data_IF_285860780007
#
_entry.id   IF_285860780007
#
_cell.length_a   1.000
_cell.length_b   1.000
_cell.length_c   1.000
_cell.angle_alpha   90.00
_cell.angle_beta   90.00
_cell.angle_gamma   90.00
#
_symmetry.space_group_name_H-M   'P 1'
#
loop_
_entity.id
_entity.type
_entity.pdbx_description
1 polymer ?
#
# COMPACT_ATOMS: atom_id res chain seq x y z
N UNK A 1 41.52 -63.59 5.83
CA UNK A 1 40.53 -63.76 5.21
C UNK A 1 40.05 -61.74 5.21
N UNK A 2 39.69 -61.11 3.98
CA UNK A 2 39.94 -59.84 3.75
C UNK A 2 38.51 -59.74 3.00
N UNK A 3 37.78 -58.52 3.64
CA UNK A 3 36.06 -58.49 3.65
C UNK A 3 36.33 -57.14 3.00
N UNK A 4 36.36 -57.18 1.57
CA UNK A 4 36.53 -55.85 0.65
C UNK A 4 34.80 -55.42 1.04
N UNK A 5 34.57 -54.12 1.56
CA UNK A 5 33.16 -53.88 1.34
C UNK A 5 32.99 -52.75 -0.19
N UNK A 6 32.08 -53.24 -0.71
CA UNK A 6 32.10 -52.38 -1.97
C UNK A 6 30.96 -51.52 -1.44
N UNK A 7 32.01 -50.24 -1.59
CA UNK A 7 31.27 -49.11 -1.82
C UNK A 7 29.77 -48.60 -2.80
N UNK A 8 28.58 -48.60 -2.65
CA UNK A 8 27.60 -48.27 -3.34
C UNK A 8 27.86 -47.25 -4.61
N UNK A 9 27.49 -47.74 -5.94
CA UNK A 9 27.65 -46.70 -6.85
C UNK A 9 26.98 -45.13 -6.58
N UNK A 10 27.72 -44.63 -6.87
CA UNK A 10 27.89 -43.03 -6.58
C UNK A 10 26.25 -42.84 -8.22
N UNK A 11 25.19 -42.63 -7.43
CA UNK A 11 24.14 -41.83 -8.28
C UNK A 11 24.61 -40.72 -9.58
N UNK A 12 24.43 -40.93 -11.05
CA UNK A 12 25.04 -40.05 -11.73
C UNK A 12 24.23 -38.65 -10.88
N UNK A 13 24.71 -37.71 -11.04
CA UNK A 13 24.71 -35.92 -10.98
C UNK A 13 23.78 -35.83 -11.83
N UNK A 14 22.26 -35.62 -11.65
CA UNK A 14 21.54 -35.15 -11.88
C UNK A 14 21.82 -33.95 -13.02
N UNK A 15 21.52 -33.11 -14.13
CA UNK A 15 21.70 -32.37 -14.87
C UNK A 15 22.13 -31.10 -14.06
N UNK A 16 23.04 -30.21 -14.54
CA UNK A 16 23.63 -29.23 -13.51
C UNK A 16 22.06 -28.33 -14.13
N UNK A 17 21.90 -28.01 -12.48
CA UNK A 17 20.56 -26.62 -12.21
C UNK A 17 21.24 -25.12 -13.10
N UNK A 18 20.99 -25.11 -13.77
CA UNK A 18 21.03 -23.64 -14.20
C UNK A 18 20.76 -22.53 -13.04
N UNK A 19 21.82 -22.18 -12.45
CA UNK A 19 21.46 -21.06 -11.86
C UNK A 19 20.81 -19.89 -12.62
N UNK A 20 19.80 -19.64 -12.92
CA UNK A 20 19.44 -18.09 -13.61
C UNK A 20 19.99 -16.65 -12.76
N UNK A 21 20.96 -15.75 -13.36
CA UNK A 21 21.31 -14.43 -12.74
C UNK A 21 20.47 -13.84 -11.66
N UNK A 22 20.87 -13.58 -10.73
CA UNK A 22 20.20 -12.92 -9.59
C UNK A 22 19.70 -11.45 -10.58
N UNK A 23 20.17 -10.73 -11.62
CA UNK A 23 19.76 -9.94 -11.58
C UNK A 23 18.38 -9.84 -12.59
N UNK A 24 18.04 -11.06 -13.56
CA UNK A 24 16.89 -11.72 -13.80
C UNK A 24 16.00 -12.13 -12.83
N UNK A 25 16.30 -12.52 -11.69
CA UNK A 25 15.12 -12.89 -10.84
C UNK A 25 14.71 -11.62 -10.62
N UNK A 26 15.39 -10.50 -10.07
CA UNK A 26 15.14 -8.99 -9.91
C UNK A 26 14.05 -8.77 -10.73
N UNK A 27 14.42 -8.62 -11.96
CA UNK A 27 13.99 -8.21 -12.78
C UNK A 27 12.46 -9.09 -12.90
N UNK A 28 12.53 -9.78 -12.92
CA UNK A 28 11.30 -10.88 -13.04
C UNK A 28 10.54 -10.69 -12.37
N UNK A 29 10.57 -10.29 -10.41
CA UNK A 29 9.65 -10.17 -9.45
C UNK A 29 9.58 -8.33 -9.09
N UNK A 30 10.55 -7.57 -9.65
CA UNK A 30 10.95 -6.21 -9.12
C UNK A 30 10.02 -5.57 -10.23
N UNK A 31 10.14 -5.97 -11.72
CA UNK A 31 8.92 -4.63 -12.79
C UNK A 31 7.80 -5.17 -12.42
N UNK A 32 7.33 -6.34 -11.93
CA UNK A 32 5.79 -5.92 -11.37
C UNK A 32 5.44 -5.38 -10.08
N UNK A 33 6.12 -5.59 -9.23
CA UNK A 33 6.06 -4.82 -7.92
C UNK A 33 5.98 -3.65 -8.50
N UNK A 34 7.11 -2.76 -8.70
CA UNK A 34 7.23 -1.74 -9.23
C UNK A 34 5.78 -1.32 -10.05
N UNK A 35 5.33 -1.74 -11.27
CA UNK A 35 4.35 -1.40 -11.70
C UNK A 35 3.16 -0.97 -11.44
N UNK A 36 2.84 -2.56 -9.65
CA UNK A 36 1.95 -2.11 -8.82
C UNK A 36 1.86 -0.70 -8.09
N UNK A 37 2.97 -0.33 -7.08
CA UNK A 37 3.28 0.51 -6.50
C UNK A 37 3.26 2.07 -6.74
N UNK A 38 3.82 1.76 -8.54
CA UNK A 38 3.78 3.53 -9.24
C UNK A 38 2.09 3.72 -9.38
N UNK A 39 1.50 2.53 -10.31
CA UNK A 39 0.00 2.73 -10.48
C UNK A 39 -0.83 3.21 -9.35
N UNK A 40 -0.41 2.75 -8.18
CA UNK A 40 -1.50 3.48 -7.10
C UNK A 40 -1.23 5.18 -6.94
N UNK A 41 -0.23 5.21 -7.08
CA UNK A 41 0.27 6.58 -7.02
C UNK A 41 -0.09 8.18 -8.43
N UNK A 42 0.26 7.25 -9.24
CA UNK A 42 0.44 7.46 -10.52
C UNK A 42 -1.06 8.54 -10.69
N UNK A 43 -2.37 7.63 -10.13
CA UNK A 43 -3.51 7.67 -10.36
C UNK A 43 -4.38 9.26 -9.45
N UNK A 44 -3.44 9.26 -8.27
CA UNK A 44 -3.90 10.18 -7.73
C UNK A 44 -3.22 11.79 -8.11
N UNK A 45 -1.83 11.63 -9.18
CA UNK A 45 -1.83 13.11 -9.26
C UNK A 45 -2.92 13.41 -10.56
N UNK A 46 -3.51 12.36 -11.17
CA UNK A 46 -4.42 12.43 -12.80
C UNK A 46 -5.60 12.68 -12.33
N UNK A 47 -6.08 12.44 -10.87
CA UNK A 47 -7.49 13.09 -10.06
C UNK A 47 -8.07 13.87 -10.76
N UNK A 48 -7.39 15.34 -10.69
CA UNK A 48 -7.91 16.69 -11.28
C UNK A 48 -8.34 16.32 -12.65
N UNK A 49 -7.31 16.01 -13.49
CA UNK A 49 -7.79 15.81 -14.88
C UNK A 49 -9.14 14.89 -15.08
N UNK A 50 -8.88 13.46 -14.63
CA UNK A 50 -9.39 12.62 -14.74
C UNK A 50 -10.98 13.04 -14.12
N UNK A 51 -11.18 13.75 -13.21
CA UNK A 51 -12.42 14.67 -13.00
C UNK A 51 -13.07 15.75 -13.74
N UNK A 52 -12.08 16.01 -14.69
CA UNK A 52 -12.83 17.12 -15.42
C UNK A 52 -13.53 17.01 -16.85
N UNK A 53 -12.59 15.46 -17.25
CA UNK A 53 -12.87 14.69 -18.36
C UNK A 53 -13.83 13.73 -18.52
N UNK A 54 -14.20 13.16 -17.30
CA UNK A 54 -14.91 12.12 -16.85
C UNK A 54 -16.31 12.75 -16.24
N UNK A 55 -16.52 14.49 -16.20
CA UNK A 55 -17.16 14.86 -15.15
C UNK A 55 -17.67 14.32 -14.01
N UNK A 56 -16.22 13.43 -13.30
CA UNK A 56 -16.43 12.80 -11.94
C UNK A 56 -16.95 13.71 -10.92
N UNK A 57 -17.72 13.38 -9.65
CA UNK A 57 -17.85 13.68 -8.38
C UNK A 57 -16.69 13.99 -7.47
N UNK A 58 -16.37 14.38 -6.47
CA UNK A 58 -15.46 14.21 -5.16
C UNK A 58 -15.54 12.91 -4.58
N UNK A 59 -16.61 12.14 -4.88
CA UNK A 59 -17.13 10.99 -4.53
C UNK A 59 -16.66 9.32 -5.14
N UNK A 60 -16.48 9.81 -6.52
CA UNK A 60 -16.12 9.46 -7.69
C UNK A 60 -14.45 8.81 -7.51
N UNK A 61 -13.82 10.10 -7.02
CA UNK A 61 -12.40 10.22 -6.98
C UNK A 61 -11.76 9.18 -6.03
N UNK A 62 -12.85 9.72 -4.96
CA UNK A 62 -12.62 9.23 -3.53
C UNK A 62 -12.63 7.31 -4.00
N UNK A 63 -13.25 6.93 -5.13
CA UNK A 63 -13.78 5.73 -5.28
C UNK A 63 -12.98 5.17 -6.33
N UNK A 64 -12.02 5.84 -7.12
CA UNK A 64 -11.06 5.57 -7.98
C UNK A 64 -9.66 5.19 -6.70
N UNK A 65 -9.47 5.55 -5.66
CA UNK A 65 -8.70 5.65 -5.25
C UNK A 65 -9.00 4.21 -4.24
N UNK A 66 -10.24 3.78 -3.71
CA UNK A 66 -10.83 2.86 -2.47
C UNK A 66 -10.71 1.96 -3.43
N UNK A 67 -11.62 1.73 -4.13
CA UNK A 67 -11.78 0.56 -5.42
C UNK A 67 -10.45 0.19 -5.62
N UNK A 68 -9.64 0.60 -5.81
CA UNK A 68 -7.71 -0.71 -5.72
C UNK A 68 -7.70 -0.91 -4.27
N UNK A 69 -7.73 -0.70 -3.44
CA UNK A 69 -7.20 -0.05 -1.73
C UNK A 69 -7.93 -1.16 -1.21
N UNK A 70 -8.57 -1.58 -1.24
CA UNK A 70 -9.90 -2.18 -0.43
C UNK A 70 -9.66 -3.67 -0.85
N UNK A 71 -9.99 -3.80 -2.34
CA UNK A 71 -9.70 -5.51 -2.76
C UNK A 71 -8.44 -5.74 -2.38
N UNK A 72 -7.29 -4.96 -2.53
CA UNK A 72 -5.87 -5.02 -2.65
C UNK A 72 -5.70 -5.87 -1.19
N UNK A 73 -6.43 -4.90 0.19
CA UNK A 73 -5.98 -4.99 1.35
C UNK A 73 -6.89 -6.53 1.66
N UNK A 74 -7.93 -6.83 1.29
CA UNK A 74 -9.06 -7.85 1.31
C UNK A 74 -8.27 -9.35 0.91
N UNK A 75 -8.04 -8.81 -0.24
CA UNK A 75 -7.79 -10.45 -0.78
C UNK A 75 -5.76 -10.51 -0.72
N UNK A 76 -5.32 -9.96 -0.12
CA UNK A 76 -3.80 -9.86 0.20
C UNK A 76 -3.18 -11.53 1.06
N UNK A 77 -4.04 -11.41 1.57
CA UNK A 77 -3.89 -12.96 2.69
C UNK A 77 -3.96 -14.15 1.64
N UNK A 78 -5.58 -14.09 1.23
CA UNK A 78 -6.18 -15.14 0.05
C UNK A 78 -5.31 -15.34 -0.68
N UNK A 79 -4.64 -14.44 -1.46
CA UNK A 79 -3.84 -14.92 -2.71
C UNK A 79 -2.69 -15.07 -2.38
N UNK A 80 -1.69 -14.80 -1.23
CA UNK A 80 -0.17 -15.68 -0.51
C UNK A 80 -1.09 -17.23 -0.40
N UNK A 81 -2.47 -17.50 0.27
CA UNK A 81 -2.26 -18.65 0.60
C UNK A 81 -2.90 -19.36 -0.74
N UNK A 82 -3.68 -18.82 -1.19
CA UNK A 82 -3.62 -19.93 -2.86
C UNK A 82 -2.43 -19.67 -4.16
N UNK A 83 -1.64 -19.01 -3.44
CA UNK A 83 0.00 -18.96 -4.58
C UNK A 83 0.53 -20.21 -3.71
N UNK A 84 0.28 -20.57 -2.13
CA UNK A 84 0.77 -21.61 -1.68
C UNK A 84 0.10 -22.88 -1.89
N UNK A 85 -1.33 -22.87 -2.45
CA UNK A 85 -2.06 -24.42 -2.96
C UNK A 85 -1.50 -24.34 -4.23
N UNK A 86 -1.93 -23.20 -4.85
CA UNK A 86 -1.97 -23.71 -6.38
C UNK A 86 -0.50 -23.51 -7.38
N UNK A 87 0.29 -22.57 -6.48
CA UNK A 87 1.67 -23.10 -6.97
C UNK A 87 2.07 -21.23 -7.17
N UNK A 88 2.86 -20.81 -6.59
CA UNK A 88 3.20 -19.63 -6.41
C UNK A 88 3.72 -18.41 -7.42
N UNK A 89 4.44 -19.18 -8.42
CA UNK A 89 4.79 -18.61 -9.50
C UNK A 89 3.29 -18.51 -10.64
N UNK A 90 2.01 -19.33 -10.94
CA UNK A 90 1.37 -19.62 -11.79
C UNK A 90 0.53 -18.35 -11.51
N UNK A 91 -0.09 -18.56 -9.94
CA UNK A 91 -0.91 -17.15 -9.18
C UNK A 91 -0.42 -15.91 -9.12
N UNK A 92 0.95 -15.56 -9.33
CA UNK A 92 1.99 -14.97 -10.05
C UNK A 92 1.65 -14.04 -11.12
N UNK A 93 1.78 -15.09 -12.05
CA UNK A 93 1.37 -14.52 -13.70
C UNK A 93 0.04 -13.83 -13.45
N UNK A 94 -0.99 -15.22 -13.19
CA UNK A 94 -1.99 -14.69 -13.52
C UNK A 94 -2.84 -13.53 -12.37
N UNK A 95 -1.79 -13.09 -11.98
CA UNK A 95 -2.51 -12.11 -11.08
C UNK A 95 -1.47 -10.65 -12.19
N UNK A 96 -0.69 -10.58 -12.03
CA UNK A 96 -0.09 -9.90 -13.34
C UNK A 96 -0.81 -9.89 -14.92
N UNK A 97 -1.45 -10.82 -15.28
CA UNK A 97 -2.18 -10.55 -16.18
C UNK A 97 -3.61 -10.60 -16.38
N UNK A 98 -4.17 -10.37 -14.71
CA UNK A 98 -5.45 -9.70 -14.60
C UNK A 98 -5.26 -8.53 -14.10
N UNK A 99 -3.86 -7.81 -13.72
CA UNK A 99 -3.72 -6.45 -13.25
C UNK A 99 -3.57 -5.86 -15.14
N UNK A 100 -2.73 -6.16 -15.74
CA UNK A 100 -2.48 -6.15 -17.10
C UNK A 100 -3.58 -5.79 -17.98
N UNK A 101 -4.54 -6.80 -18.05
CA UNK A 101 -6.30 -6.71 -18.64
C UNK A 101 -6.80 -5.62 -18.18
N UNK A 102 -7.30 -5.78 -16.87
CA UNK A 102 -7.78 -4.43 -15.63
C UNK A 102 -7.16 -3.59 -16.14
N UNK A 103 -5.85 -2.81 -16.17
CA UNK A 103 -5.17 -1.68 -16.74
C UNK A 103 -5.82 -1.26 -18.23
N UNK A 104 -5.87 -2.05 -18.85
CA UNK A 104 -6.39 -1.82 -20.27
C UNK A 104 -7.78 -1.93 -20.04
N UNK A 105 -8.91 -2.22 -19.07
CA UNK A 105 -9.82 -1.85 -18.96
C UNK A 105 -10.31 -0.61 -18.33
N UNK A 106 -9.23 0.05 -17.64
CA UNK A 106 -9.45 1.20 -17.13
C UNK A 106 -9.34 2.34 -18.38
N UNK A 107 -7.88 1.85 -18.89
CA UNK A 107 -7.74 3.59 -20.09
C UNK A 107 -8.61 3.17 -21.23
N UNK A 108 -9.70 2.59 -21.30
CA UNK A 108 -10.78 2.13 -22.34
C UNK A 108 -11.94 2.68 -21.46
N UNK A 109 -12.08 3.29 -19.94
CA UNK A 109 -13.06 3.73 -19.40
C UNK A 109 -13.67 5.03 -20.00
N UNK A 110 -14.58 5.18 -20.37
CA UNK A 110 -15.50 6.67 -20.67
C UNK A 110 -16.74 7.33 -19.49
N UNK A 111 -16.83 6.51 -18.44
CA UNK A 111 -17.33 6.50 -17.54
C UNK A 111 -16.94 6.35 -16.07
N UNK A 112 -17.31 7.18 -14.78
CA UNK A 112 -16.45 7.01 -13.93
C UNK A 112 -16.73 5.65 -13.04
N UNK A 113 -17.87 5.02 -13.21
CA UNK A 113 -18.08 3.91 -12.56
C UNK A 113 -17.19 2.43 -13.32
N UNK A 114 -16.92 2.63 -14.62
CA UNK A 114 -16.34 1.98 -15.51
C UNK A 114 -14.59 1.96 -14.81
N UNK A 115 -14.43 3.33 -14.70
CA UNK A 115 -13.07 3.54 -14.23
C UNK A 115 -12.60 2.82 -12.56
N UNK A 116 -13.63 3.11 -11.87
CA UNK A 116 -14.43 2.18 -10.48
C UNK A 116 -13.99 1.16 -10.26
N UNK A 117 -14.92 0.40 -11.59
CA UNK A 117 -14.52 -1.26 -11.78
C UNK A 117 -13.74 -1.89 -11.98
N UNK A 118 -12.66 -1.50 -13.10
CA UNK A 118 -11.77 -1.84 -13.66
C UNK A 118 -10.56 -1.77 -12.07
N UNK A 119 -10.72 -0.48 -11.37
CA UNK A 119 -9.64 -0.01 -10.40
C UNK A 119 -9.35 -1.59 -9.37
N UNK A 120 -11.01 -2.02 -8.88
CA UNK A 120 -11.08 -2.82 -8.15
C UNK A 120 -10.62 -4.18 -8.80
N UNK A 121 -11.11 -4.39 -9.69
CA UNK A 121 -10.00 -5.58 -10.60
C UNK A 121 -8.68 -5.38 -9.98
N UNK A 122 -7.78 -4.65 -10.70
CA UNK A 122 -6.34 -4.14 -10.23
C UNK A 122 -5.99 -4.54 -8.96
N UNK A 123 -6.48 -3.74 -8.11
CA UNK A 123 -6.40 -3.55 -6.56
C UNK A 123 -6.41 -5.38 -6.26
N UNK A 124 -7.63 -6.36 -6.44
CA UNK A 124 -7.64 -7.52 -6.61
C UNK A 124 -6.24 -8.22 -6.69
N UNK A 125 -5.82 -8.24 -8.49
CA UNK A 125 -4.83 -8.40 -8.49
C UNK A 125 -3.74 -8.52 -8.36
N UNK A 126 -3.40 -6.79 -7.78
CA UNK A 126 -2.67 -6.40 -7.32
C UNK A 126 -2.08 -7.31 -5.94
N UNK A 127 -2.73 -7.71 -5.34
CA UNK A 127 -3.27 -8.14 -4.16
C UNK A 127 -2.16 -9.64 -4.43
N UNK A 128 -2.54 -10.44 -5.38
CA UNK A 128 -1.57 -11.77 -5.85
C UNK A 128 0.03 -11.35 -6.35
N UNK A 129 0.30 -10.39 -6.55
CA UNK A 129 1.43 -9.73 -6.51
C UNK A 129 2.25 -9.69 -5.80
N UNK A 130 1.84 -8.61 -4.95
CA UNK A 130 3.13 -8.02 -4.06
C UNK A 130 3.56 -8.91 -3.22
N UNK A 131 2.55 -10.12 -2.17
CA UNK A 131 3.04 -11.09 -1.64
C UNK A 131 3.91 -12.32 -2.10
N UNK A 132 3.83 -12.62 -3.54
CA UNK A 132 4.19 -13.92 -4.40
C UNK A 132 5.63 -12.90 -4.70
N UNK A 133 5.98 -11.93 -5.00
CA UNK A 133 7.14 -11.37 -5.35
C UNK A 133 8.17 -11.67 -4.70
N UNK A 134 7.75 -11.65 -3.09
CA UNK A 134 9.06 -11.71 -1.92
C UNK A 134 8.97 -12.68 -1.62
N UNK A 135 7.95 -13.63 -1.94
CA UNK A 135 8.09 -15.00 -1.58
C UNK A 135 9.05 -15.55 -2.48
N UNK A 136 8.29 -15.73 -4.27
CA UNK A 136 9.38 -16.22 -4.88
C UNK A 136 10.88 -15.43 -5.23
N UNK A 137 11.37 -14.11 -4.65
CA UNK A 137 12.36 -13.84 -4.46
C UNK A 137 12.75 -14.63 -3.51
N UNK A 138 12.68 -14.83 -2.71
CA UNK A 138 13.26 -15.18 -1.00
C UNK A 138 13.82 -16.77 -1.41
N UNK A 139 12.82 -17.46 -2.79
CA UNK A 139 13.36 -18.90 -3.16
C UNK A 139 14.18 -19.39 -4.07
N UNK A 140 14.14 -18.29 -4.74
CA UNK A 140 15.31 -18.06 -5.92
C UNK A 140 16.85 -17.81 -5.72
N UNK A 141 16.79 -17.08 -5.15
CA UNK A 141 18.28 -16.45 -4.21
C UNK A 141 18.88 -17.07 -3.09
N UNK A 142 20.10 -17.18 -3.72
CA UNK A 142 20.89 -18.16 -2.06
C UNK A 142 20.68 -17.38 -1.09
N UNK A 143 21.18 -18.38 0.27
CA UNK A 143 20.73 -17.53 1.13
C UNK A 143 21.58 -16.62 1.93
N UNK A 144 22.58 -16.57 1.58
CA UNK A 144 24.03 -15.38 1.47
C UNK A 144 23.47 -14.09 0.97
N UNK A 145 22.55 -13.85 -0.31
CA UNK A 145 22.24 -12.82 -0.93
C UNK A 145 20.99 -12.71 -0.68
N UNK A 146 20.30 -13.33 0.30
CA UNK A 146 18.44 -13.35 0.33
C UNK A 146 18.37 -12.47 0.73
N UNK A 147 19.34 -11.57 1.55
CA UNK A 147 19.25 -9.49 2.40
C UNK A 147 19.08 -8.27 1.62
N UNK A 148 20.14 -8.84 0.64
CA UNK A 148 20.62 -7.69 -0.25
C UNK A 148 19.52 -7.59 -1.24
N UNK A 149 19.05 -9.06 -2.10
CA UNK A 149 18.01 -9.08 -3.24
C UNK A 149 16.75 -8.56 -2.18
N UNK A 150 16.31 -8.96 -1.11
CA UNK A 150 15.25 -8.39 -0.22
C UNK A 150 14.91 -6.50 -0.34
N UNK A 151 16.34 -6.77 -0.17
CA UNK A 151 16.40 -5.06 0.46
C UNK A 151 16.49 -4.16 -1.20
N UNK A 152 16.64 -4.60 -2.31
CA UNK A 152 16.71 -4.03 -3.54
C UNK A 152 15.74 -4.33 -4.50
N UNK A 153 14.63 -5.02 -3.57
CA UNK A 153 13.18 -5.37 -3.86
C UNK A 153 12.73 -4.20 -3.30
N UNK A 154 12.55 -3.84 -2.06
CA UNK A 154 12.18 -2.94 -1.39
C UNK A 154 12.57 -1.74 -2.31
N UNK A 155 13.37 -1.50 -2.00
CA UNK A 155 14.09 -0.65 -2.91
C UNK A 155 13.38 -0.06 -4.49
N UNK A 156 12.78 -0.94 -5.09
CA UNK A 156 12.30 -1.11 -6.57
C UNK A 156 10.76 -0.91 -5.82
N UNK A 157 10.37 -1.21 -4.78
CA UNK A 157 8.75 -1.12 -4.52
C UNK A 157 8.76 0.39 -4.07
N UNK A 158 9.99 1.06 -3.39
CA UNK A 158 9.97 2.75 -2.65
C UNK A 158 9.88 3.36 -3.75
N UNK A 159 10.78 3.12 -4.98
CA UNK A 159 11.21 4.01 -6.02
C UNK A 159 9.63 4.09 -6.48
N UNK A 160 8.63 3.10 -6.69
CA UNK A 160 7.30 3.18 -7.68
C UNK A 160 6.47 4.01 -6.43
N UNK A 161 6.89 4.37 -5.52
CA UNK A 161 5.95 5.36 -4.69
C UNK A 161 6.64 6.52 -5.14
N UNK A 162 8.02 6.99 -4.91
CA UNK A 162 8.55 7.78 -5.07
C UNK A 162 8.52 8.64 -6.55
N UNK A 163 8.40 7.75 -7.67
CA UNK A 163 8.38 8.76 -8.97
C UNK A 163 6.87 8.62 -9.33
N UNK A 164 6.08 7.97 -8.55
CA UNK A 164 4.27 8.03 -8.97
C UNK A 164 3.63 9.21 -9.47
N UNK A 165 3.88 10.22 -8.45
CA UNK A 165 3.66 11.66 -8.81
C UNK A 165 4.17 12.30 -10.17
N UNK A 166 5.34 11.91 -10.30
CA UNK A 166 6.37 12.80 -11.52
C UNK A 166 6.03 11.83 -12.93
N UNK A 167 5.87 10.22 -12.92
CA UNK A 167 5.45 10.01 -13.93
C UNK A 167 3.99 9.99 -13.95
N UNK A 168 2.89 10.45 -13.04
CA UNK A 168 1.74 10.67 -13.49
C UNK A 168 0.93 12.14 -14.00
N UNK A 169 2.34 13.21 -13.09
CA UNK A 169 2.69 13.84 -13.90
C UNK A 169 2.54 14.18 -15.36
N UNK A 170 3.94 13.54 -15.87
CA UNK A 170 4.33 13.69 -17.15
C UNK A 170 3.50 13.21 -18.28
N UNK A 171 2.72 12.26 -17.93
CA UNK A 171 2.24 11.42 -18.59
C UNK A 171 0.92 12.29 -18.81
N UNK A 172 0.34 12.94 -18.18
CA UNK A 172 -1.10 13.47 -17.92
C UNK A 172 -0.96 15.06 -18.54
N UNK A 173 0.09 15.22 -18.73
CA UNK A 173 0.43 16.18 -19.21
C UNK A 173 1.07 16.57 -20.67
N UNK A 174 1.87 15.27 -21.07
CA UNK A 174 1.66 15.48 -22.49
C UNK A 174 0.95 14.83 -23.04
N UNK A 175 -0.07 13.53 -22.44
CA UNK A 175 -0.93 12.29 -23.34
C UNK A 175 -2.47 12.48 -22.56
N UNK A 176 -2.71 12.04 -22.97
CA UNK A 176 -4.49 11.69 -22.52
C UNK A 176 -4.09 11.00 -20.93
N UNK A 177 -5.02 11.12 -19.89
CA UNK A 177 -4.79 10.70 -18.74
C UNK A 177 -4.92 8.49 -18.55
N UNK A 178 -5.57 8.87 -19.73
CA UNK A 178 -5.75 6.71 -20.16
C UNK A 178 -4.39 6.25 -20.33
N UNK A 179 -3.32 7.47 -20.72
CA UNK A 179 -2.27 6.44 -21.05
C UNK A 179 -1.56 6.13 -19.48
N UNK A 180 -1.96 6.64 -18.27
CA UNK A 180 -1.19 6.25 -17.33
C UNK A 180 -1.44 5.10 -17.02
N UNK A 181 -2.92 4.55 -17.28
CA UNK A 181 -2.93 2.49 -17.58
C UNK A 181 -2.53 2.39 -18.59
N UNK A 182 -2.65 2.49 -19.49
CA UNK A 182 -1.49 2.21 -20.62
C UNK A 182 -0.56 1.87 -20.50
N UNK A 183 0.18 2.75 -20.26
CA UNK A 183 1.88 2.27 -19.83
C UNK A 183 2.01 1.45 -18.96
N UNK A 184 1.08 0.35 -18.18
CA UNK A 184 1.15 -0.89 -17.70
C UNK A 184 0.64 -1.92 -18.52
N UNK A 185 -0.08 -1.74 -19.43
CA UNK A 185 0.15 -2.95 -20.62
C UNK A 185 1.41 -3.66 -21.46
N UNK A 186 2.48 -2.62 -21.75
CA UNK A 186 3.74 -3.24 -22.24
C UNK A 186 4.49 -3.79 -21.39
N UNK A 187 4.39 -3.63 -20.40
CA UNK A 187 5.20 -3.41 -18.84
C UNK A 187 4.67 -5.15 -18.03
N UNK A 188 3.30 -4.77 -18.51
CA UNK A 188 2.90 -6.37 -17.74
C UNK A 188 2.89 -7.26 -18.77
N UNK A 189 3.03 -7.38 -20.26
CA UNK A 189 3.39 -8.15 -20.84
C UNK A 189 4.89 -9.06 -20.89
N UNK A 190 5.70 -7.89 -20.80
CA UNK A 190 7.07 -8.12 -20.54
C UNK A 190 7.03 -8.82 -18.57
N UNK A 191 7.04 -8.42 -18.26
CA UNK A 191 6.14 -9.28 -16.90
C UNK A 191 6.03 -10.88 -16.79
N UNK A 192 5.03 -10.64 -17.51
CA UNK A 192 4.30 -11.97 -18.04
C UNK A 192 5.21 -12.74 -18.59
N UNK A 193 6.08 -12.59 -19.45
CA UNK A 193 7.45 -13.26 -20.29
C UNK A 193 8.20 -13.19 -19.36
N UNK A 194 8.95 -12.72 -18.51
CA UNK A 194 10.25 -12.71 -17.49
C UNK A 194 9.50 -13.95 -16.33
N UNK A 195 8.13 -13.66 -15.51
CA UNK A 195 8.07 -14.61 -14.71
C UNK A 195 8.41 -15.86 -15.17
N UNK A 196 7.94 -16.07 -16.42
CA UNK A 196 7.40 -17.46 -17.01
C UNK A 196 8.27 -17.89 -17.34
N UNK A 197 9.74 -17.03 -18.14
CA UNK A 197 10.82 -17.68 -18.38
C UNK A 197 12.14 -17.69 -17.41
N UNK A 198 11.94 -16.82 -16.14
CA UNK A 198 13.07 -16.92 -15.30
C UNK A 198 12.33 -17.91 -14.22
N UNK A 199 11.07 -17.25 -13.14
CA UNK A 199 10.67 -18.05 -11.98
C UNK A 199 10.31 -19.87 -11.82
N UNK A 200 10.83 -20.26 -11.48
CA UNK A 200 10.14 -21.80 -10.99
C UNK A 200 9.16 -22.13 -9.79
N UNK A 201 8.34 -22.87 -10.56
CA UNK A 201 7.29 -23.14 -9.67
C UNK A 201 7.65 -23.90 -7.91
N UNK A 202 6.80 -23.21 -7.21
CA UNK A 202 7.30 -23.64 -5.97
C UNK A 202 5.80 -23.83 -5.58
N UNK A 203 5.36 -24.43 -4.39
CA UNK A 203 4.32 -24.79 -3.13
C UNK A 203 4.73 -24.52 -2.20
N UNK A 204 3.92 -24.25 -1.05
CA UNK A 204 3.71 -23.82 0.25
C UNK A 204 3.23 -25.32 0.92
N UNK A 205 3.29 -24.97 2.27
CA UNK A 205 2.17 -25.97 2.80
C UNK A 205 1.04 -25.40 3.07
N UNK A 206 0.00 -26.68 2.07
CA UNK A 206 -1.31 -26.43 1.68
C UNK A 206 -2.39 -25.69 2.89
N UNK A 207 -2.42 -24.36 3.07
CA UNK A 207 -3.07 -23.73 3.95
C UNK A 207 -4.18 -24.14 3.26
N UNK A 208 -5.39 -23.86 4.06
CA UNK A 208 -7.02 -23.71 3.85
C UNK A 208 -7.10 -22.32 3.62
N UNK A 209 -8.35 -22.14 2.46
CA UNK A 209 -8.52 -20.95 1.92
C UNK A 209 -9.54 -20.83 3.28
N UNK A 210 -10.23 -19.69 3.39
CA UNK A 210 -11.24 -18.68 4.73
C UNK A 210 -11.81 -18.45 3.63
N UNK A 211 -12.99 -18.51 2.85
CA UNK A 211 -13.69 -17.96 2.26
C UNK A 211 -14.71 -17.43 3.13
N UNK A 212 -15.30 -17.71 3.94
CA UNK A 212 -15.85 -16.73 5.34
C UNK A 212 -15.21 -15.31 5.48
N UNK A 213 -14.19 -15.76 5.91
CA UNK A 213 -13.24 -14.81 6.63
C UNK A 213 -13.15 -13.98 5.66
N UNK A 214 -12.97 -14.18 4.50
CA UNK A 214 -12.57 -13.34 3.33
C UNK A 214 -13.97 -12.53 2.80
N UNK A 215 -14.98 -13.10 2.95
CA UNK A 215 -16.28 -12.16 2.83
C UNK A 215 -16.54 -11.41 3.86
N UNK A 216 -16.33 -11.62 4.88
CA UNK A 216 -16.75 -11.03 6.19
C UNK A 216 -16.13 -9.88 6.02
N UNK A 217 -14.53 -9.74 5.99
CA UNK A 217 -13.78 -8.84 6.11
C UNK A 217 -13.80 -7.84 5.03
N UNK A 218 -13.74 -8.21 3.65
CA UNK A 218 -13.84 -7.31 2.78
C UNK A 218 -15.40 -6.69 2.89
N UNK A 219 -16.29 -7.45 2.75
CA UNK A 219 -17.76 -6.87 3.11
C UNK A 219 -18.05 -5.87 4.13
N UNK A 220 -17.30 -6.20 4.93
CA UNK A 220 -17.07 -5.26 6.78
C UNK A 220 -16.42 -3.72 6.12
N UNK A 221 -14.85 -3.80 5.55
CA UNK A 221 -14.23 -3.09 5.34
C UNK A 221 -15.05 -2.11 4.42
N UNK A 222 -15.50 -2.77 2.97
CA UNK A 222 -16.26 -2.17 2.01
C UNK A 222 -17.24 -0.82 2.79
N UNK A 223 -18.25 -1.96 3.40
CA UNK A 223 -19.66 -1.23 4.06
C UNK A 223 -19.02 0.32 4.92
N UNK A 224 -17.90 -0.03 5.93
CA UNK A 224 -17.76 0.79 6.55
C UNK A 224 -17.15 2.11 5.50
N UNK A 225 -16.23 1.95 4.78
CA UNK A 225 -15.72 2.97 3.60
C UNK A 225 -16.77 3.39 3.20
N UNK A 226 -17.99 2.79 2.94
CA UNK A 226 -18.76 3.37 1.76
C UNK A 226 -19.94 4.47 2.81
N UNK A 227 -20.07 3.79 3.95
CA UNK A 227 -20.79 4.59 4.72
C UNK A 227 -20.09 6.25 5.36
N UNK A 228 -18.58 5.82 5.32
CA UNK A 228 -18.02 7.03 5.49
C UNK A 228 -18.03 7.81 4.29
N UNK A 229 -17.75 7.50 2.83
CA UNK A 229 -17.70 8.35 1.46
C UNK A 229 -19.00 8.78 1.14
N UNK A 230 -20.12 8.38 2.07
CA UNK A 230 -21.73 8.55 1.54
C UNK A 230 -22.19 9.75 2.85
N UNK A 231 -21.67 10.25 4.03
CA UNK A 231 -21.74 10.74 5.31
C UNK A 231 -22.32 11.90 4.89
N UNK A 232 -20.83 12.84 4.39
CA UNK A 232 -21.76 13.73 3.75
C UNK A 232 -22.49 14.27 2.69
N UNK A 233 -23.15 13.71 1.82
CA UNK A 233 -23.62 13.95 0.56
C UNK A 233 -25.25 13.53 0.91
N UNK A 234 -25.53 12.83 2.41
CA UNK A 234 -27.04 11.94 2.34
C UNK A 234 -27.30 12.37 3.88
N UNK A 235 -26.18 12.78 4.69
CA UNK A 235 -26.08 13.20 6.34
C UNK A 235 -25.68 12.01 7.31
N UNK A 236 -25.12 12.27 7.64
CA UNK A 236 -24.74 11.05 9.17
C UNK A 236 -25.59 9.84 9.89
N UNK A 237 -26.75 11.16 10.02
CA UNK A 237 -28.00 10.42 11.15
C UNK A 237 -28.72 9.44 9.91
N UNK A 238 -28.53 9.39 8.25
CA UNK A 238 -29.30 8.92 7.34
C UNK A 238 -29.68 7.19 7.88
N UNK A 239 -30.54 7.01 7.47
CA UNK A 239 -31.08 5.13 7.86
C UNK A 239 -29.93 4.57 6.49
N UNK A 240 -29.52 5.02 5.69
CA UNK A 240 -28.79 4.64 4.61
C UNK A 240 -27.31 4.27 5.34
N UNK A 241 -26.97 5.54 5.54
CA UNK A 241 -25.26 5.54 6.16
C UNK A 241 -25.20 4.69 7.47
N UNK A 242 -26.29 4.85 8.29
CA UNK A 242 -26.00 4.11 9.50
C UNK A 242 -26.32 2.54 9.39
N UNK A 243 -26.99 2.40 8.09
CA UNK A 243 -26.96 1.08 8.36
C UNK A 243 -25.49 0.46 7.25
N UNK A 244 -24.77 1.04 6.00
CA UNK A 244 -23.88 0.56 6.31
C UNK A 244 -22.51 0.86 7.44
N UNK A 245 -22.76 1.75 8.40
CA UNK A 245 -21.61 2.06 9.29
C UNK A 245 -21.97 0.91 10.45
N UNK A 246 -23.04 0.87 11.00
CA UNK A 246 -23.21 -0.50 11.55
C UNK A 246 -22.85 -2.21 10.76
N UNK A 247 -24.01 -2.26 9.76
CA UNK A 247 -23.31 -3.32 8.93
C UNK A 247 -21.83 -4.06 8.67
N UNK A 248 -21.25 -2.87 8.66
CA UNK A 248 -19.79 -2.67 8.20
C UNK A 248 -19.12 -2.88 9.46
N UNK A 249 -19.45 -2.78 10.93
CA UNK A 249 -18.29 -2.67 11.81
C UNK A 249 -19.29 -4.40 12.39
N UNK A 250 -21.03 -4.41 12.36
CA UNK A 250 -21.12 -6.07 12.26
C UNK A 250 -20.70 -7.05 12.00
N UNK A 251 -20.40 -6.93 10.64
CA UNK A 251 -19.33 -7.71 9.76
C UNK A 251 -17.95 -8.08 10.45
N UNK A 252 -17.22 -7.07 10.49
CA UNK A 252 -16.20 -6.92 11.05
C UNK A 252 -15.75 -7.92 12.45
N UNK A 253 -16.99 -7.56 13.18
CA UNK A 253 -17.25 -8.00 14.21
C UNK A 253 -17.58 -9.79 14.96
N UNK A 254 -18.14 -10.09 13.29
CA UNK A 254 -18.61 -11.41 13.02
C UNK A 254 -17.24 -11.86 12.32
N UNK A 255 -16.36 -11.31 11.41
CA UNK A 255 -14.92 -11.81 11.20
C UNK A 255 -13.80 -12.00 11.96
N UNK A 256 -14.18 -10.91 13.36
CA UNK A 256 -13.15 -11.73 14.58
C UNK A 256 -13.83 -12.89 15.67
N UNK A 257 -14.94 -12.77 15.72
CA UNK A 257 -15.73 -14.10 15.61
C UNK A 257 -15.32 -14.62 15.46
N UNK A 258 -15.37 -15.02 14.13
CA UNK A 258 -15.30 -15.80 13.15
C UNK A 258 -13.54 -16.92 13.28
N UNK A 259 -12.94 -15.82 13.12
CA UNK A 259 -11.46 -16.13 13.11
C UNK A 259 -10.89 -16.64 14.80
N UNK A 260 -11.68 -16.34 15.07
CA UNK A 260 -11.54 -16.75 17.28
C UNK A 260 -11.94 -18.33 17.12
N UNK A 261 -12.39 -18.87 16.40
CA UNK A 261 -13.76 -20.22 16.54
C UNK A 261 -12.86 -20.91 15.15
N UNK A 262 -12.09 -20.90 14.17
CA UNK A 262 -11.56 -21.12 13.24
C UNK A 262 -10.04 -21.27 13.43
N UNK A 263 -10.20 -22.74 12.64
CA UNK A 263 -9.33 -24.09 13.09
C UNK A 263 -7.72 -23.92 12.22
N UNK A 264 -8.07 -22.90 11.08
CA UNK A 264 -7.22 -22.28 10.47
C UNK A 264 -7.82 -20.99 9.72
N UNK A 265 -7.20 -19.76 10.86
CA UNK A 265 -7.78 -18.61 10.31
C UNK A 265 -6.64 -18.36 9.35
N UNK A 266 -7.24 -17.25 8.32
CA UNK A 266 -6.62 -16.41 7.61
C UNK A 266 -5.55 -15.27 8.56
N UNK A 267 -6.49 -14.98 9.48
CA UNK A 267 -5.45 -13.92 10.62
C UNK A 267 -6.04 -14.55 11.81
N UNK A 268 -4.52 -15.02 12.44
CA UNK A 268 -4.77 -15.99 13.63
C UNK A 268 -4.91 -14.81 14.54
N UNK A 269 -5.67 -14.72 15.50
CA UNK A 269 -6.03 -13.20 16.48
C UNK A 269 -4.54 -13.45 17.58
N UNK A 270 -4.18 -14.73 17.79
CA UNK A 270 -3.05 -15.26 18.63
C UNK A 270 -1.84 -13.99 18.37
N UNK A 271 -1.68 -13.30 17.02
CA UNK A 271 -0.88 -12.16 16.67
C UNK A 271 -0.99 -10.85 17.85
N UNK A 272 -2.31 -10.40 17.99
CA UNK A 272 -2.48 -9.72 18.31
C UNK A 272 -2.20 -9.89 20.38
N UNK A 273 -1.67 -10.92 20.76
CA UNK A 273 -1.72 -11.12 21.97
C UNK A 273 -0.05 -10.61 22.43
N UNK A 274 0.76 -10.16 21.34
CA UNK A 274 1.69 -9.31 21.76
C UNK A 274 1.27 -8.19 21.49
N UNK A 275 1.84 -7.51 22.49
CA UNK A 275 1.41 -6.14 23.36
C UNK A 275 2.60 -5.34 21.37
N UNK A 276 3.65 -6.01 21.28
CA UNK A 276 4.29 -5.09 20.25
C UNK A 276 3.58 -4.95 19.01
N UNK A 277 3.15 -6.63 18.58
CA UNK A 277 1.95 -6.46 17.21
C UNK A 277 0.78 -5.32 17.34
N UNK A 278 0.20 -5.41 18.30
CA UNK A 278 -0.57 -5.18 18.55
C UNK A 278 -0.83 -3.18 18.43
N UNK A 279 0.49 -3.06 19.04
CA UNK A 279 0.62 -1.33 19.27
C UNK A 279 1.05 -0.63 17.72
N UNK A 280 1.94 -1.81 17.21
CA UNK A 280 2.50 -1.26 15.82
C UNK A 280 1.97 -1.22 14.48
N UNK A 281 0.84 -2.37 14.87
CA UNK A 281 -0.41 -2.55 13.96
C UNK A 281 -1.24 -1.08 14.13
N UNK A 282 -1.69 -0.60 15.12
CA UNK A 282 -2.05 0.66 15.16
C UNK A 282 -1.57 2.17 14.79
N UNK A 283 -0.12 1.54 15.02
CA UNK A 283 0.64 2.74 14.97
C UNK A 283 1.03 2.90 12.85
N UNK A 284 0.44 1.70 12.35
CA UNK A 284 0.66 1.10 10.94
C UNK A 284 -0.87 1.77 10.51
N UNK A 285 -2.11 1.83 10.67
CA UNK A 285 -3.19 2.23 10.74
C UNK A 285 -3.49 3.99 10.79
N UNK A 286 -2.58 4.42 11.70
CA UNK A 286 -2.73 5.87 11.80
C UNK A 286 -1.73 6.26 11.25
N UNK A 287 -0.72 5.84 10.47
CA UNK A 287 0.42 6.37 9.63
C UNK A 287 -0.19 6.49 8.79
N UNK A 288 -1.18 5.49 7.86
CA UNK A 288 -1.23 5.09 5.98
C UNK A 288 -2.75 6.17 6.07
N UNK A 289 -3.43 6.48 7.09
CA UNK A 289 -5.09 6.83 7.22
C UNK A 289 -4.12 8.40 7.19
N UNK A 290 -3.48 9.01 7.85
CA UNK A 290 -3.38 10.12 8.14
C UNK A 290 -2.18 10.96 7.02
N UNK A 291 -0.89 10.11 6.44
CA UNK A 291 -0.23 10.39 5.41
C UNK A 291 -0.58 10.22 4.10
N UNK A 292 -1.62 9.32 3.65
CA UNK A 292 -2.03 8.45 2.32
C UNK A 292 -3.49 9.62 2.19
N UNK A 293 -4.20 9.93 3.01
CA UNK A 293 -5.33 10.87 3.03
C UNK A 293 -5.04 12.44 2.81
N UNK A 294 -3.91 12.69 3.80
CA UNK A 294 -2.85 14.65 3.14
C UNK A 294 -2.65 14.22 1.88
N UNK A 295 -2.10 13.09 1.22
CA UNK A 295 -1.55 13.11 -0.13
C UNK A 295 -2.94 13.00 -1.27
N UNK A 296 -3.81 12.24 -1.39
CA UNK A 296 -4.94 12.74 -1.65
C UNK A 296 -5.52 13.91 -2.20
N UNK A 297 -5.57 14.44 -1.00
CA UNK A 297 -6.18 16.25 -1.14
C UNK A 297 -4.87 17.16 -1.68
N UNK A 298 -3.67 17.21 -1.05
CA UNK A 298 -2.52 17.71 -1.58
C UNK A 298 -1.93 17.63 -2.79
N UNK A 299 -2.63 16.17 -3.10
CA UNK A 299 -1.91 16.50 -4.45
C UNK A 299 -2.72 16.90 -5.82
N UNK A 300 -4.29 17.19 -5.40
CA UNK A 300 -4.88 18.52 -5.88
C UNK A 300 -5.12 19.84 -5.76
N UNK A 301 -4.45 19.90 -4.46
CA UNK A 301 -3.98 21.44 -3.75
C UNK A 301 -3.45 21.93 -5.42
N UNK A 302 -2.39 21.72 -5.76
CA UNK A 302 -1.16 22.35 -6.38
C UNK A 302 -1.98 22.17 -7.77
N UNK A 303 -2.97 21.67 -8.72
CA UNK A 303 -3.36 21.69 -10.14
C UNK A 303 -4.39 22.86 -9.45
N UNK A 304 -5.01 22.26 -8.27
CA UNK A 304 -6.73 23.48 -8.57
C UNK A 304 -6.87 24.42 -7.55
N UNK A 305 -5.38 24.89 -6.38
CA UNK A 305 -5.39 26.20 -6.01
C UNK A 305 -4.58 27.00 -6.86
N UNK A 306 -3.09 26.37 -7.08
CA UNK A 306 -2.41 26.84 -7.63
C UNK A 306 -1.76 26.99 -9.15
N UNK A 307 -2.39 26.18 -9.55
CA UNK A 307 -3.15 25.99 -11.64
C UNK A 307 -1.73 25.66 -11.63
N UNK A 308 -1.34 24.98 -11.10
CA UNK A 308 0.20 24.37 -11.72
C UNK A 308 -0.27 23.38 -12.74
N UNK A 309 0.38 22.86 -13.38
CA UNK A 309 0.34 21.63 -14.46
C UNK A 309 0.17 20.40 -13.44
N UNK A 310 0.54 19.19 -14.06
CA UNK A 310 -0.03 18.07 -13.45
C UNK A 310 1.73 17.36 -13.06
N UNK A 311 2.63 17.95 -14.08
CA UNK A 311 3.99 17.44 -13.79
C UNK A 311 4.67 18.39 -12.80
N UNK A 312 3.96 19.50 -12.81
CA UNK A 312 4.72 20.86 -11.83
C UNK A 312 4.66 20.36 -10.46
N UNK A 313 2.99 19.86 -10.59
CA UNK A 313 2.36 19.40 -9.04
C UNK A 313 3.02 18.01 -8.68
N UNK A 314 3.27 17.10 -9.81
CA UNK A 314 3.89 16.35 -9.27
C UNK A 314 5.75 16.51 -8.77
N UNK A 315 6.68 16.81 -8.95
CA UNK A 315 7.49 17.60 -8.99
C UNK A 315 7.55 18.16 -7.97
N UNK A 316 6.74 19.03 -7.28
CA UNK A 316 6.53 19.63 -6.09
C UNK A 316 6.21 19.02 -4.75
N UNK A 317 5.68 17.67 -4.74
CA UNK A 317 5.28 16.73 -4.07
C UNK A 317 6.59 16.12 -3.51
N UNK A 318 7.76 15.82 -4.62
CA UNK A 318 9.02 14.71 -4.67
C UNK A 318 9.85 15.44 -3.22
N UNK A 319 9.84 16.25 -2.46
CA UNK A 319 10.20 16.55 -1.33
C UNK A 319 9.86 15.26 -0.23
N UNK A 320 8.48 15.25 -0.16
CA UNK A 320 7.97 14.16 0.22
C UNK A 320 8.35 12.66 0.15
N UNK A 321 7.74 12.74 -1.39
CA UNK A 321 8.03 11.01 -1.50
C UNK A 321 9.79 10.45 -1.87
N UNK A 322 10.24 11.02 -2.19
CA UNK A 322 11.88 11.05 -1.91
C UNK A 322 13.03 10.70 -1.00
N UNK A 323 12.08 11.91 -0.15
CA UNK A 323 12.95 11.49 1.30
C UNK A 323 13.21 10.37 1.81
N UNK A 324 11.86 9.38 1.80
CA UNK A 324 11.84 8.09 2.25
C UNK A 324 12.89 7.33 2.02
N UNK A 325 13.53 7.15 0.07
CA UNK A 325 14.41 6.63 -0.13
C UNK A 325 15.89 6.65 0.25
N UNK A 326 16.34 7.79 0.58
CA UNK A 326 17.40 8.22 1.24
C UNK A 326 17.24 7.67 3.23
N UNK A 327 15.91 8.22 3.88
CA UNK A 327 16.10 8.55 5.01
C UNK A 327 15.82 6.93 5.75
N UNK A 328 14.75 6.00 5.29
CA UNK A 328 14.61 4.83 5.45
C UNK A 328 15.64 3.64 5.72
N UNK A 329 16.65 3.44 4.64
CA UNK A 329 17.75 3.13 4.88
C UNK A 329 18.90 3.46 6.01
N UNK A 330 18.55 4.74 5.87
CA UNK A 330 19.91 5.15 7.11
C UNK A 330 19.11 4.54 8.44
N UNK A 331 17.67 4.80 8.63
CA UNK A 331 16.99 4.69 9.88
C UNK A 331 17.43 3.25 9.99
N UNK A 332 16.99 2.12 8.86
CA UNK A 332 17.91 0.72 9.23
C UNK A 332 19.59 0.49 10.17
N UNK A 333 19.96 1.34 9.21
CA UNK A 333 21.55 1.34 9.94
C UNK A 333 21.79 1.35 11.34
N UNK A 334 20.95 2.60 11.44
CA UNK A 334 21.04 3.40 13.12
C UNK A 334 19.82 2.54 14.50
N UNK A 335 18.73 1.30 13.24
CA UNK A 335 17.96 1.20 14.10
C UNK A 335 18.59 0.48 15.53
N UNK A 336 19.64 -0.21 15.18
CA UNK A 336 20.70 -0.88 16.52
C UNK A 336 20.96 -0.33 17.20
N UNK A 337 21.29 0.80 17.27
CA UNK A 337 21.64 1.99 17.98
C UNK A 337 20.48 2.58 18.45
N UNK A 338 19.68 3.58 17.38
CA UNK A 338 18.67 4.34 18.32
C UNK A 338 17.58 3.58 19.00
N UNK A 339 17.04 2.20 18.36
CA UNK A 339 15.85 1.78 18.47
C UNK A 339 15.35 2.05 17.71
N UNK A 340 14.16 0.99 17.23
CA UNK A 340 13.01 1.13 16.55
C UNK A 340 11.99 1.46 17.23
N UNK A 341 11.78 1.90 18.28
CA UNK A 341 10.59 3.02 18.75
C UNK A 341 10.87 4.13 18.64
N UNK A 342 12.31 4.24 19.08
CA UNK A 342 12.51 6.10 19.09
C UNK A 342 12.44 6.29 17.85
N UNK A 343 13.04 5.70 16.36
CA UNK A 343 12.39 5.86 15.33
C UNK A 343 11.24 5.99 15.42
N UNK A 344 10.44 5.24 15.81
CA UNK A 344 8.79 5.10 15.14
C UNK A 344 8.42 6.76 15.79
N UNK A 345 8.67 6.86 17.05
CA UNK A 345 8.22 8.02 17.31
C UNK A 345 8.75 9.54 16.91
N UNK A 346 9.68 9.43 16.69
CA UNK A 346 10.43 10.42 15.87
C UNK A 346 9.65 10.74 14.42
N UNK A 347 9.40 9.64 13.98
CA UNK A 347 9.36 9.23 12.76
C UNK A 347 7.82 10.07 12.42
N UNK A 348 6.79 9.52 13.28
CA UNK A 348 5.26 9.70 13.20
C UNK A 348 5.07 11.46 14.51
N UNK A 349 6.20 11.91 14.60
CA UNK A 349 5.94 13.17 15.35
C UNK A 349 6.43 14.25 14.41
N UNK A 350 7.60 14.15 13.53
CA UNK A 350 7.81 14.63 12.38
C UNK A 350 6.99 14.65 11.37
N UNK A 351 6.32 13.47 10.80
CA UNK A 351 5.41 13.43 9.89
C UNK A 351 4.25 14.31 10.38
N UNK A 352 3.68 14.20 11.78
CA UNK A 352 2.53 14.98 12.26
C UNK A 352 2.66 16.55 12.18
N UNK A 353 3.78 16.77 12.84
CA UNK A 353 4.50 18.07 12.54
C UNK A 353 4.18 18.91 11.33
N UNK A 354 4.75 18.15 10.03
CA UNK A 354 4.84 18.45 8.77
C UNK A 354 3.68 18.74 8.02
N UNK A 355 2.84 17.67 8.52
CA UNK A 355 1.50 17.49 7.68
C UNK A 355 0.67 18.73 8.29
N UNK A 356 0.65 18.60 9.53
CA UNK A 356 0.34 20.03 10.59
C UNK A 356 1.07 21.43 10.06
N UNK A 357 2.24 21.43 9.62
CA UNK A 357 2.87 22.78 9.12
C UNK A 357 2.79 23.23 7.63
N UNK A 358 2.13 21.65 6.87
CA UNK A 358 1.71 22.16 5.60
C UNK A 358 0.31 22.71 5.90
N UNK A 359 -0.65 22.09 6.62
CA UNK A 359 -1.92 22.89 6.55
C UNK A 359 -2.05 23.92 7.19
N UNK A 360 -1.18 24.13 8.02
CA UNK A 360 -1.01 25.95 8.76
C UNK A 360 -0.78 26.73 7.76
N UNK A 361 0.11 26.48 6.99
CA UNK A 361 0.70 27.46 6.02
C UNK A 361 0.18 27.75 4.22
N UNK A 362 -1.06 26.49 4.32
CA UNK A 362 -2.27 26.42 2.99
C UNK A 362 -2.97 27.86 2.72
N UNK A 363 -2.62 28.40 2.08
CA UNK A 363 -3.70 29.33 1.67
C UNK A 363 -3.59 29.45 0.02
N UNK A 364 -5.04 30.36 -0.34
CA UNK A 364 -4.82 30.18 -2.08
C UNK A 364 -3.47 30.92 -2.45
N UNK A 365 -3.19 31.70 -1.86
CA UNK A 365 -1.59 32.42 -2.28
C UNK A 365 -0.65 32.49 -1.75
N UNK A 366 -0.78 30.64 -0.92
CA UNK A 366 0.85 30.27 -0.79
C UNK A 366 1.80 29.92 -1.60
N UNK A 367 2.87 30.23 -1.25
CA UNK A 367 4.39 30.43 -2.26
C UNK A 367 5.01 28.34 -2.00
N UNK A 368 5.50 28.20 -2.83
CA UNK A 368 6.23 26.61 -3.12
C UNK A 368 7.08 26.90 -1.27
N UNK A 369 7.89 28.26 -1.82
CA UNK A 369 9.12 28.61 -0.44
C UNK A 369 8.36 27.70 0.68
N UNK A 370 7.20 28.30 1.02
CA UNK A 370 6.42 27.93 2.52
C UNK A 370 5.97 27.33 2.97
N UNK A 371 5.98 25.85 1.96
CA UNK A 371 5.87 24.08 2.00
C UNK A 371 7.33 23.81 1.74
N UNK A 372 7.68 23.59 1.18
CA UNK A 372 9.00 22.81 0.77
C UNK A 372 9.78 21.91 2.15
N UNK A 373 10.13 23.34 3.31
CA UNK A 373 10.62 22.51 4.36
C UNK A 373 9.47 21.45 5.24
N UNK A 374 8.25 21.58 5.31
CA UNK A 374 7.39 21.22 5.74
C UNK A 374 6.87 19.62 4.90
N UNK A 375 7.40 19.88 3.53
CA UNK A 375 7.10 18.83 2.81
C UNK A 375 7.88 17.70 2.65
N UNK A 376 9.74 18.45 3.40
CA UNK A 376 10.57 17.17 3.53
C UNK A 376 10.57 16.85 4.71
N UNK A 377 10.10 17.72 6.24
CA UNK A 377 9.76 17.30 7.14
C UNK A 377 9.22 15.40 7.07
N UNK A 378 7.56 16.08 6.54
CA UNK A 378 6.61 14.89 6.62
C UNK A 378 7.33 13.71 5.53
N UNK A 379 8.04 14.19 4.55
CA UNK A 379 9.08 13.29 4.21
C UNK A 379 9.94 12.05 5.10
N UNK A 380 11.00 13.05 5.80
CA UNK A 380 11.26 12.52 6.82
C UNK A 380 11.03 11.55 7.82
N UNK A 381 9.96 12.40 8.52
CA UNK A 381 9.11 11.61 9.05
C UNK A 381 8.60 10.34 8.91
N UNK A 382 8.45 10.33 7.26
CA UNK A 382 7.34 8.85 6.62
C UNK A 382 8.73 7.88 6.39
N UNK A 383 9.95 8.31 6.33
CA UNK A 383 11.42 7.52 6.01
C UNK A 383 11.71 7.16 7.43
N UNK A 384 11.35 7.43 8.34
CA UNK A 384 11.78 7.21 10.02
C UNK A 384 10.76 6.25 10.77
N UNK A 385 9.84 5.79 9.36
CA UNK A 385 7.97 5.28 10.12
C UNK A 385 7.85 3.96 9.63
N UNK A 386 7.89 4.58 8.09
CA UNK A 386 8.05 3.63 7.28
C UNK A 386 8.44 1.92 7.40
N UNK A 387 10.13 1.98 7.42
CA UNK A 387 10.56 0.80 7.61
C UNK A 387 10.69 0.22 8.70
N UNK A 388 11.20 1.12 10.05
CA UNK A 388 11.25 0.38 11.65
C UNK A 388 9.46 -0.02 11.88
N UNK A 389 8.14 0.46 11.59
CA UNK A 389 7.13 -0.14 11.81
C UNK A 389 7.37 -1.78 11.48
N UNK A 390 7.41 -1.52 10.24
CA UNK A 390 7.57 -3.24 9.05
C UNK A 390 8.53 -4.24 10.43
N UNK A 391 10.03 -3.57 10.33
CA UNK A 391 10.61 -4.20 10.89
C UNK A 391 10.07 -4.74 12.89
N UNK A 392 9.26 -3.59 13.06
CA UNK A 392 8.83 -3.70 14.92
C UNK A 392 7.72 -4.91 14.28
N UNK A 393 7.06 -4.76 13.66
CA UNK A 393 5.82 -6.08 13.65
C UNK A 393 6.34 -7.65 13.42
N UNK A 394 7.39 -7.48 12.58
CA UNK A 394 8.20 -8.47 12.52
C UNK A 394 9.10 -9.52 13.44
N UNK A 395 9.39 -8.60 14.58
CA UNK A 395 10.02 -8.74 15.70
C UNK A 395 9.23 -9.03 16.37
N UNK A 396 7.73 -8.90 16.66
CA UNK A 396 7.25 -8.96 17.32
C UNK A 396 6.41 -10.42 17.64
N UNK A 397 6.84 -11.29 16.86
CA UNK A 397 6.27 -12.13 16.44
C UNK A 397 6.90 -13.37 16.40
N UNK A 398 6.85 -14.69 16.48
CA UNK A 398 7.76 -15.80 16.22
C UNK A 398 8.18 -15.82 14.92
N UNK A 399 9.25 -16.64 14.93
CA UNK A 399 9.62 -16.79 13.24
C UNK A 399 9.09 -17.18 12.34
N UNK A 400 8.36 -18.57 12.73
CA UNK A 400 6.70 -19.17 11.92
C UNK A 400 5.75 -18.02 11.55
N UNK A 401 5.56 -16.89 12.52
CA UNK A 401 4.19 -16.11 12.41
C UNK A 401 4.89 -15.33 11.63
N UNK A 402 6.14 -14.91 11.09
CA UNK A 402 6.26 -13.89 10.24
C UNK A 402 6.02 -13.04 8.74
N UNK A 403 5.20 -14.57 8.11
CA UNK A 403 4.53 -14.16 6.97
C UNK A 403 3.54 -14.25 7.15
N UNK A 404 2.61 -14.39 8.15
CA UNK A 404 1.35 -13.67 8.35
C UNK A 404 0.87 -12.54 9.00
N UNK A 405 1.76 -12.17 9.90
CA UNK A 405 2.10 -10.82 10.27
C UNK A 405 2.76 -10.23 9.70
N UNK A 406 3.27 -10.37 8.85
CA UNK A 406 3.71 -9.33 7.40
C UNK A 406 2.18 -8.94 6.66
N UNK A 407 1.68 -9.64 6.36
CA UNK A 407 0.33 -9.81 5.65
C UNK A 407 -0.56 -9.21 6.46
N UNK A 408 -1.22 -9.34 7.55
CA UNK A 408 -1.60 -8.90 8.53
C UNK A 408 -1.41 -7.20 8.45
N UNK A 409 0.03 -6.77 8.87
CA UNK A 409 0.42 -5.32 8.85
C UNK A 409 -0.04 -4.84 7.51
N UNK A 410 0.50 -5.26 6.43
CA UNK A 410 -0.24 -4.73 5.04
C UNK A 410 -1.55 -4.28 4.88
N UNK A 411 -1.99 -5.77 5.13
CA UNK A 411 -3.76 -5.43 4.91
C UNK A 411 -4.39 -4.40 5.73
N UNK A 412 -3.40 -3.63 7.32
CA UNK A 412 -4.04 -2.94 8.03
C UNK A 412 -3.46 -1.36 7.29
N UNK A 413 -2.33 -1.42 7.09
CA UNK A 413 -1.53 -0.27 6.41
C UNK A 413 -3.13 -0.19 4.88
N UNK A 414 -2.74 -0.96 4.09
CA UNK A 414 -4.04 -0.59 3.02
C UNK A 414 -5.49 -0.19 3.54
N UNK A 415 -5.69 -0.79 4.42
CA UNK A 415 -7.16 -0.23 5.22
C UNK A 415 -6.89 1.35 5.87
N UNK A 416 -5.95 1.24 6.56
CA UNK A 416 -5.49 2.88 6.72
C UNK A 416 -5.41 3.57 5.86
N UNK A 417 -5.13 3.18 4.53
CA UNK A 417 -4.89 4.18 3.63
C UNK A 417 -6.43 4.44 2.50
N UNK A 418 -7.78 3.44 2.89
CA UNK A 418 -8.79 3.80 2.53
C UNK A 418 -9.82 4.47 3.65
N UNK A 419 -9.19 4.02 4.69
CA UNK A 419 -10.11 4.93 5.39
C UNK A 419 -9.42 6.40 5.60
N UNK A 420 -8.43 6.64 5.74
CA UNK A 420 -7.87 7.73 5.40
C UNK A 420 -8.46 8.69 4.24
N UNK A 421 -7.98 8.53 3.16
CA UNK A 421 -9.05 8.96 1.57
C UNK A 421 -10.32 9.63 2.67
N UNK A 422 -11.36 8.42 2.31
CA UNK A 422 -12.67 8.35 2.67
C UNK A 422 -12.81 9.74 4.22
N UNK A 423 -12.16 9.37 5.18
CA UNK A 423 -12.26 10.71 6.15
C UNK A 423 -11.63 12.14 5.53
N UNK A 424 -10.84 11.98 5.14
CA UNK A 424 -10.07 13.27 5.26
C UNK A 424 -11.14 13.60 3.85
N UNK A 425 -11.41 13.14 3.02
CA UNK A 425 -12.46 13.95 1.89
C UNK A 425 -13.52 14.18 2.24
N UNK A 426 -14.24 13.08 3.43
CA UNK A 426 -15.82 13.62 4.13
C UNK A 426 -15.13 14.65 4.83
N UNK A 427 -14.32 15.65 5.32
CA UNK A 427 -13.85 16.58 6.07
C UNK A 427 -13.84 17.44 5.22
N UNK A 428 -13.25 17.38 4.06
CA UNK A 428 -13.05 18.17 2.87
C UNK A 428 -14.55 18.96 2.63
N UNK A 429 -15.70 17.58 2.42
CA UNK A 429 -16.40 18.11 1.67
C UNK A 429 -17.59 19.14 2.79
N UNK A 430 -17.07 18.96 3.92
CA UNK A 430 -17.95 19.23 5.04
C UNK A 430 -17.71 20.75 4.95
N UNK A 431 -16.66 21.72 5.27
CA UNK A 431 -15.84 22.60 4.83
C UNK A 431 -15.86 23.74 3.55
N UNK A 432 -15.43 22.70 2.82
CA UNK A 432 -15.20 23.23 1.48
C UNK A 432 -15.74 22.36 0.03
N UNK A 433 -14.98 22.78 -1.47
CA UNK A 433 -15.59 22.45 -2.34
C UNK A 433 -14.59 22.97 -3.76
N UNK A 434 -14.82 22.15 -4.98
CA UNK A 434 -14.00 22.55 -5.83
C UNK A 434 -14.38 23.66 -6.98
N UNK A 435 -15.35 24.79 -6.15
CA UNK A 435 -15.98 26.29 -6.78
C UNK A 435 -15.12 27.16 -6.48
N UNK A 436 -13.94 27.18 -6.16
CA UNK A 436 -13.36 28.53 -6.11
C UNK A 436 -12.05 27.39 -5.12
N UNK A 437 -10.82 28.61 -5.55
CA UNK A 437 -9.52 28.34 -4.87
C UNK A 437 -9.72 28.19 -3.32
N UNK A 438 -10.58 29.35 -3.02
CA UNK A 438 -10.88 30.20 -1.43
C UNK A 438 -11.78 28.69 -1.01
N UNK A 439 -12.73 28.44 -1.09
CA UNK A 439 -13.45 27.12 -1.29
C UNK A 439 -12.78 25.73 -1.08
N UNK A 440 -11.54 26.14 -1.48
CA UNK A 440 -11.04 24.47 -1.92
C UNK A 440 -9.63 24.81 -0.63
N UNK A 441 -9.32 25.65 -0.13
CA UNK A 441 -8.56 25.93 0.84
C UNK A 441 -9.47 25.60 1.96
N UNK A 442 -10.51 26.29 2.52
CA UNK A 442 -11.34 26.01 3.50
C UNK A 442 -12.02 24.62 3.65
N UNK A 443 -11.89 23.58 2.75
CA UNK A 443 -11.76 22.27 2.93
C UNK A 443 -10.49 21.72 3.45
N UNK A 444 -9.28 22.02 2.92
CA UNK A 444 -8.41 21.42 2.79
C UNK A 444 -7.50 21.30 3.94
N UNK A 445 -7.60 22.69 4.70
CA UNK A 445 -7.05 22.92 6.50
C UNK A 445 -7.07 21.96 7.09
N UNK A 446 -8.61 22.02 7.37
CA UNK A 446 -9.25 21.35 8.62
C UNK A 446 -9.34 19.73 8.30
N UNK A 447 -9.37 18.77 7.10
CA UNK A 447 -8.92 18.07 6.54
C UNK A 447 -7.54 17.39 6.68
N UNK A 448 -6.50 18.21 6.52
CA UNK A 448 -5.37 18.26 6.77
C UNK A 448 -4.76 18.07 8.29
N UNK A 449 -4.79 19.06 8.63
CA UNK A 449 -5.18 18.92 9.92
C UNK A 449 -5.55 17.82 11.32
N UNK A 450 -6.75 17.21 10.34
CA UNK A 450 -7.48 15.93 11.34
C UNK A 450 -6.46 14.68 10.99
N UNK A 451 -5.98 14.87 9.35
CA UNK A 451 -4.69 14.22 9.41
C UNK A 451 -3.83 14.13 9.84
N UNK A 452 -2.74 15.07 10.32
CA UNK A 452 -2.13 15.34 11.53
C UNK A 452 -2.13 14.97 12.86
N UNK A 453 -3.25 15.25 12.72
CA UNK A 453 -4.15 14.46 14.71
C UNK A 453 -4.14 12.79 14.77
N UNK A 454 -4.35 12.74 13.19
CA UNK A 454 -4.68 10.71 13.25
C UNK A 454 -3.00 10.28 13.14
N UNK A 455 -2.02 11.11 12.67
CA UNK A 455 -0.49 10.78 12.70
C UNK A 455 -0.37 10.87 14.32
N UNK A 456 -0.54 12.29 14.65
CA UNK A 456 0.44 12.48 16.72
C UNK A 456 -0.87 11.11 17.41
N UNK A 457 -1.81 11.09 16.89
CA UNK A 457 -1.97 9.73 18.06
C UNK A 457 -1.22 8.37 17.64
N UNK A 458 -0.83 8.12 16.66
CA UNK A 458 -0.07 7.24 16.05
C UNK A 458 1.31 7.37 16.47
N UNK A 459 1.95 8.53 16.85
CA UNK A 459 2.99 8.95 17.58
C UNK A 459 3.37 8.67 19.38
N UNK A 460 1.79 9.14 20.22
CA UNK A 460 1.66 8.95 20.94
C UNK A 460 1.62 7.21 21.35
N UNK A 461 0.77 6.61 20.85
CA UNK A 461 0.51 5.13 20.68
C UNK A 461 2.14 4.65 20.51
N UNK A 462 3.02 4.66 19.87
CA UNK A 462 4.50 4.53 19.88
C UNK A 462 5.34 4.80 20.37
N UNK A 463 4.64 5.55 21.69
CA UNK A 463 5.84 5.66 23.45
C UNK A 463 5.46 4.16 24.09
N UNK A 464 4.37 3.74 23.88
CA UNK A 464 4.27 2.23 24.53
C UNK A 464 4.55 0.73 23.79
N UNK A 465 5.49 1.02 22.25
CA UNK A 465 6.01 0.69 21.35
C UNK A 465 6.65 0.03 22.69
N UNK A 466 7.43 -1.53 22.95
CA UNK A 466 8.75 -1.94 23.49
C UNK A 466 9.79 -1.35 23.53
N UNK A 467 10.31 -1.32 23.97
CA UNK A 467 12.13 -0.96 23.71
C UNK A 467 12.75 -1.49 22.94
N UNK A 468 12.68 -3.16 23.17
CA UNK A 468 13.15 -4.50 22.61
C UNK A 468 12.00 -5.10 22.04
N UNK A 469 11.62 -5.70 21.25
CA UNK A 469 10.87 -6.54 20.76
C UNK A 469 11.00 -8.29 21.16
N UNK A 470 10.42 -8.64 22.17
CA UNK A 470 10.65 -9.93 22.66
C UNK A 470 9.71 -10.31 21.38
N UNK A 471 9.43 -11.47 21.06
CA UNK A 471 8.75 -12.47 20.12
C UNK A 471 7.83 -13.63 21.18
#
# INVERSE_FOLDING_TARGET
MSTSTLEPPVAPAGPARRTMPIAAILAAVGIPIFMVTLDNLVVTTALPVIRTELGASLTDLQWFVNAYTLPFAAFLLTFAALGDRLGRRRTFIAGIALFTLASAAAALSTEAWMLTAARAVQGMAGAAVAPLSLTLLAQAVPDKQRNAAVGIWGGISGLGVAVGPVVGGAVVEGLHWSWIFWLNVPVGVVAVILAASVLRESRGGARRLDPLGLLLSAGGMLLLVWGVVDGPDHGWASGRVLTMLIGGAALLAAFIGWQARNSTPMLPLTLFRSRGFSLVTLVTLTFSAGTFGAVFLLAQFFQVVQGLSPLDAGIRTLPWTMAPMVVAPLAGIFADRLGLRNLIVAGQTLLAAGILWIALASSATVTYGDLVIAFILAGVGMGLTFAPISTMALASVSEQERGVASGANNTIRELGVAVGVAVLASVFSSFGSYASRESFVDGLVPAVIVGACIVAVGAVVALWLPRRPTA
#
